data_IF_394459530574
#
_entry.id   IF_394459530574
#
_cell.length_a   1.000
_cell.length_b   1.000
_cell.length_c   1.000
_cell.angle_alpha   90.00
_cell.angle_beta   90.00
_cell.angle_gamma   90.00
#
_symmetry.space_group_name_H-M   'P 1'
#
loop_
_entity.id
_entity.type
_entity.pdbx_description
1 polymer ?
#
# COMPACT_ATOMS: atom_id res chain seq x y z
N UNK A 1 4.79 -2.49 23.48
CA UNK A 1 4.32 -1.89 22.21
C UNK A 1 3.43 -2.08 21.44
N UNK A 2 2.81 -2.03 19.94
CA UNK A 2 2.22 -2.72 19.42
C UNK A 2 3.31 -3.39 18.01
N UNK A 3 2.65 -4.30 17.69
CA UNK A 3 3.62 -5.23 16.53
C UNK A 3 2.71 -5.14 15.52
N UNK A 4 3.31 -4.57 14.56
CA UNK A 4 2.93 -3.95 13.16
C UNK A 4 3.73 -4.67 12.23
N UNK A 5 2.78 -5.50 11.09
CA UNK A 5 3.39 -5.55 9.39
C UNK A 5 3.09 -4.80 8.52
N UNK A 6 3.87 -4.74 7.84
CA UNK A 6 4.40 -3.48 7.14
C UNK A 6 4.47 -4.57 5.87
N UNK A 7 3.49 -4.18 4.97
CA UNK A 7 3.44 -5.45 2.98
C UNK A 7 3.78 -3.94 2.30
N UNK A 8 4.86 -4.97 1.31
CA UNK A 8 5.70 -4.38 0.11
C UNK A 8 6.02 -3.06 0.98
N UNK A 9 7.27 -2.95 2.15
CA UNK A 9 7.85 -2.39 2.66
C UNK A 9 8.83 -1.52 1.79
N UNK A 10 9.32 -2.08 1.07
CA UNK A 10 10.64 -1.84 0.08
C UNK A 10 11.73 -1.56 0.64
N UNK A 11 12.30 -0.66 0.55
CA UNK A 11 13.47 -0.54 1.64
C UNK A 11 13.44 0.09 2.97
N UNK A 12 12.02 0.50 3.49
CA UNK A 12 11.94 0.42 4.66
C UNK A 12 11.48 1.64 5.31
N UNK A 13 11.05 2.57 3.86
CA UNK A 13 10.79 4.24 4.26
C UNK A 13 8.89 4.09 4.94
N UNK A 14 8.14 3.57 4.97
CA UNK A 14 6.77 3.37 5.47
C UNK A 14 7.29 3.04 7.01
N UNK A 15 8.16 1.73 6.86
CA UNK A 15 8.12 1.06 8.47
C UNK A 15 9.24 1.96 9.47
N UNK A 16 10.16 2.77 8.95
CA UNK A 16 10.74 3.70 9.68
C UNK A 16 10.33 4.49 10.87
N UNK A 17 9.07 5.15 10.36
CA UNK A 17 8.58 6.21 11.47
C UNK A 17 7.41 5.23 12.28
N UNK A 18 7.54 3.99 11.82
CA UNK A 18 6.41 3.45 12.71
C UNK A 18 7.35 2.55 13.80
N UNK A 19 8.74 2.35 13.89
CA UNK A 19 9.93 1.55 14.51
C UNK A 19 9.95 2.83 15.68
N UNK A 20 10.18 4.22 14.56
CA UNK A 20 10.83 5.51 15.79
C UNK A 20 9.48 5.33 17.02
N UNK A 21 8.42 5.52 16.63
CA UNK A 21 6.89 5.80 17.38
C UNK A 21 6.99 4.48 18.37
N UNK A 22 8.12 3.73 18.18
CA UNK A 22 8.26 2.58 19.34
C UNK A 22 7.26 1.15 19.01
N UNK A 23 7.08 1.08 17.80
CA UNK A 23 6.39 -0.38 17.39
C UNK A 23 7.25 -1.35 17.26
N UNK A 24 7.27 -2.52 17.50
CA UNK A 24 8.02 -3.66 16.76
C UNK A 24 7.12 -4.13 15.39
N UNK A 25 8.07 -4.07 14.37
CA UNK A 25 7.91 -3.48 12.78
C UNK A 25 8.00 -4.51 12.17
N UNK A 26 7.85 -5.54 11.78
CA UNK A 26 7.97 -6.48 10.40
C UNK A 26 7.92 -5.94 9.18
N UNK A 27 9.10 -5.68 8.49
CA UNK A 27 9.25 -4.79 7.20
C UNK A 27 9.23 -6.04 6.16
N UNK A 28 7.64 -6.32 5.57
CA UNK A 28 7.97 -7.47 4.51
C UNK A 28 7.64 -6.83 2.77
N UNK A 29 8.37 -7.48 1.99
CA UNK A 29 8.30 -7.21 0.58
C UNK A 29 8.52 -8.85 -0.14
N UNK A 30 8.26 -8.59 -1.27
CA UNK A 30 8.56 -9.53 -2.34
C UNK A 30 9.97 -9.55 -2.96
N UNK A 31 10.59 -8.14 -3.28
CA UNK A 31 11.64 -8.14 -4.03
C UNK A 31 12.54 -8.49 -2.81
N UNK A 32 13.39 -9.45 -2.99
CA UNK A 32 15.13 -9.23 -2.59
C UNK A 32 15.97 -8.13 -2.39
N UNK A 33 15.95 -7.76 -4.17
CA UNK A 33 16.77 -6.75 -3.93
C UNK A 33 16.23 -5.08 -3.32
N UNK A 34 15.11 -5.30 -2.94
CA UNK A 34 14.18 -4.42 -1.82
C UNK A 34 15.02 -4.58 -0.59
N UNK A 35 14.81 -5.41 -0.05
CA UNK A 35 15.23 -5.84 1.13
C UNK A 35 16.16 -5.64 1.30
N UNK A 36 17.04 -5.91 0.75
CA UNK A 36 18.79 -6.01 0.80
C UNK A 36 19.54 -4.36 0.91
N UNK A 37 18.48 -3.55 0.00
CA UNK A 37 18.56 -2.60 0.26
C UNK A 37 18.44 -1.61 1.55
N UNK A 38 17.08 -2.20 2.01
CA UNK A 38 16.53 -1.52 3.07
C UNK A 38 17.31 -2.19 4.34
N UNK A 39 18.00 -3.68 4.35
CA UNK A 39 18.93 -3.99 5.61
C UNK A 39 20.37 -2.99 5.34
N UNK A 40 20.52 -2.36 4.36
CA UNK A 40 21.96 -1.40 4.32
C UNK A 40 21.67 -0.38 4.99
N UNK A 41 20.46 0.59 4.50
CA UNK A 41 20.11 1.57 4.96
C UNK A 41 19.55 1.80 6.27
N UNK A 42 18.53 0.74 6.98
CA UNK A 42 18.18 0.71 7.71
C UNK A 42 18.52 -0.89 9.27
N UNK A 43 19.55 -1.25 9.13
CA UNK A 43 19.90 -2.13 9.75
C UNK A 43 19.31 -2.57 11.33
N UNK A 44 18.53 -1.69 11.38
CA UNK A 44 17.47 -1.53 13.13
C UNK A 44 16.30 -2.23 12.56
N UNK A 45 15.95 -2.27 11.27
CA UNK A 45 14.34 -2.67 11.12
C UNK A 45 14.66 -4.42 10.90
N UNK A 46 13.65 -4.78 10.74
CA UNK A 46 13.20 -6.42 10.63
C UNK A 46 13.01 -6.57 9.44
N UNK A 47 13.29 -7.13 8.61
CA UNK A 47 13.28 -7.23 6.97
C UNK A 47 13.45 -8.74 6.97
N UNK A 48 12.03 -9.39 6.07
CA UNK A 48 11.66 -10.62 5.47
C UNK A 48 10.99 -10.31 4.24
N UNK A 49 11.14 -11.46 3.77
CA UNK A 49 10.71 -11.92 2.50
C UNK A 49 9.38 -12.46 2.74
N UNK A 50 8.27 -11.60 2.18
CA UNK A 50 6.79 -12.76 2.21
C UNK A 50 6.29 -12.29 0.79
N UNK A 51 5.40 -13.17 0.50
CA UNK A 51 4.28 -12.85 -0.55
C UNK A 51 2.89 -12.24 -0.05
N UNK A 52 2.24 -11.30 -0.25
CA UNK A 52 1.20 -10.27 0.28
C UNK A 52 -0.01 -11.54 -0.23
N UNK A 53 0.15 -12.57 -0.86
CA UNK A 53 -0.88 -13.48 -0.83
C UNK A 53 -0.70 -14.82 -0.64
N UNK A 54 0.03 -14.81 0.40
CA UNK A 54 -0.08 -16.11 1.18
C UNK A 54 1.03 -15.73 2.20
N UNK A 55 1.14 -15.04 3.62
CA UNK A 55 1.89 -14.46 4.07
C UNK A 55 2.22 -15.92 5.02
N UNK A 56 3.61 -15.95 5.31
CA UNK A 56 3.91 -17.15 6.22
C UNK A 56 4.26 -16.36 7.71
N UNK A 57 3.02 -16.27 8.07
CA UNK A 57 2.59 -16.08 9.38
C UNK A 57 1.55 -16.49 10.08
N UNK A 58 1.28 -16.54 11.08
CA UNK A 58 0.04 -16.89 11.88
C UNK A 58 -0.98 -16.36 11.89
N UNK A 59 -1.96 -16.65 11.86
CA UNK A 59 -3.48 -15.81 12.37
C UNK A 59 -3.48 -15.13 13.85
N UNK A 60 -4.01 -13.81 13.78
CA UNK A 60 -4.03 -13.24 14.96
C UNK A 60 -2.70 -12.45 15.53
N UNK A 61 -1.96 -12.59 14.94
CA UNK A 61 -0.50 -12.12 15.36
C UNK A 61 -0.31 -10.55 15.37
N UNK A 62 -0.71 -9.92 14.36
CA UNK A 62 -0.41 -8.25 13.97
C UNK A 62 -1.47 -7.66 14.96
N UNK A 63 -1.07 -6.57 15.85
CA UNK A 63 -1.85 -5.31 16.17
C UNK A 63 -2.49 -4.19 15.07
N UNK A 64 -1.38 -4.49 14.32
CA UNK A 64 -1.98 -3.44 13.03
C UNK A 64 -0.38 -4.14 11.95
N UNK A 65 -1.87 -4.44 10.35
CA UNK A 65 -1.22 -4.17 9.07
C UNK A 65 -1.28 -3.15 8.23
N UNK A 66 -0.06 -2.69 7.51
CA UNK A 66 0.47 -1.36 7.32
C UNK A 66 0.44 -1.94 5.14
N UNK A 67 0.14 -1.24 4.42
CA UNK A 67 0.34 -1.36 2.72
C UNK A 67 0.53 -0.18 3.02
N UNK A 68 1.54 0.77 1.64
CA UNK A 68 2.05 1.84 1.41
C UNK A 68 2.52 1.98 -0.17
N UNK A 69 1.55 2.07 -1.06
CA UNK A 69 1.98 2.70 -3.13
C UNK A 69 1.99 1.11 -3.55
N UNK A 70 1.78 -0.34 -2.51
CA UNK A 70 2.04 -1.47 -2.72
C UNK A 70 0.83 -2.85 -3.10
N UNK A 71 -0.51 -2.14 -2.90
CA UNK A 71 -1.26 -3.67 -2.73
C UNK A 71 -2.10 -3.17 -4.60
N UNK A 72 -1.49 -2.18 -5.12
CA UNK A 72 -2.00 -2.02 -6.73
C UNK A 72 -1.04 -2.59 -7.54
N UNK A 73 0.13 -3.35 -6.81
CA UNK A 73 0.68 -4.20 -7.62
C UNK A 73 0.80 -5.28 -6.97
N UNK A 74 0.14 -5.98 -6.26
CA UNK A 74 -0.65 -7.88 -5.69
C UNK A 74 -1.17 -7.97 -7.41
N UNK A 75 -0.44 -8.88 -7.31
CA UNK A 75 -1.61 -9.92 -8.57
C UNK A 75 -3.08 -9.98 -8.36
N UNK A 76 -3.60 -10.14 -7.10
CA UNK A 76 -4.63 -10.51 -6.57
C UNK A 76 -4.97 -9.63 -5.00
N UNK A 77 -5.44 -8.57 -5.19
CA UNK A 77 -5.46 -7.49 -3.98
C UNK A 77 -6.48 -8.27 -3.38
N UNK A 78 -7.77 -8.31 -3.77
CA UNK A 78 -9.07 -9.17 -2.68
C UNK A 78 -8.29 -10.15 -2.32
N UNK A 79 -6.96 -11.07 -2.20
CA UNK A 79 -6.63 -12.01 -1.54
C UNK A 79 -5.53 -11.53 -0.49
N UNK A 80 -5.02 -10.49 -1.02
CA UNK A 80 -3.99 -9.67 -0.11
C UNK A 80 -4.62 -8.94 1.19
N UNK A 81 -5.35 -8.33 0.93
CA UNK A 81 -6.77 -8.37 2.00
C UNK A 81 -7.46 -9.15 3.04
N UNK A 82 -7.56 -10.15 2.17
CA UNK A 82 -7.98 -11.35 3.21
C UNK A 82 -6.55 -12.06 4.23
N UNK A 83 -5.38 -12.08 3.66
CA UNK A 83 -4.56 -12.51 4.15
C UNK A 83 -3.90 -11.60 5.46
N UNK A 84 -4.12 -10.20 5.16
CA UNK A 84 -3.84 -8.95 5.99
C UNK A 84 -5.26 -9.60 6.83
N UNK A 85 -6.23 -9.57 6.45
CA UNK A 85 -7.33 -9.81 7.64
C UNK A 85 -6.61 -11.11 8.47
N UNK A 86 -6.67 -11.94 8.02
CA UNK A 86 -6.24 -13.50 8.68
C UNK A 86 -5.23 -13.36 9.77
N UNK A 87 -4.04 -12.38 9.69
CA UNK A 87 -2.93 -12.16 10.37
C UNK A 87 -3.52 -11.39 11.27
N UNK A 88 -4.31 -10.68 11.18
CA UNK A 88 -4.89 -9.27 11.89
C UNK A 88 -5.06 -9.84 13.14
N UNK A 89 -4.87 -9.24 14.53
CA UNK A 89 -5.87 -9.64 15.77
C UNK A 89 -7.47 -9.17 16.17
N UNK A 90 -8.14 -10.04 16.26
CA UNK A 90 -9.60 -9.48 16.96
C UNK A 90 -9.60 -8.09 17.66
N UNK A 91 -9.79 -6.98 16.91
CA UNK A 91 -9.58 -5.46 17.31
C UNK A 91 -8.68 -4.83 16.43
N UNK A 92 -7.86 -5.56 16.04
CA UNK A 92 -6.66 -4.92 14.79
C UNK A 92 -7.26 -4.45 14.06
N UNK A 93 -6.32 -3.64 13.41
CA UNK A 93 -6.79 -2.81 12.28
C UNK A 93 -5.85 -2.49 11.24
N UNK A 94 -5.86 -2.38 10.01
CA UNK A 94 -5.22 -2.17 8.54
C UNK A 94 -5.37 -1.05 8.61
N UNK A 95 -4.28 -0.50 7.19
CA UNK A 95 -4.18 1.10 7.05
C UNK A 95 -3.40 0.10 5.41
N UNK A 96 -4.28 1.11 4.71
CA UNK A 96 -3.87 1.07 3.03
C UNK A 96 -3.65 2.48 2.62
N UNK A 97 -2.77 2.72 2.25
CA UNK A 97 -2.01 3.76 1.41
C UNK A 97 -1.68 3.52 0.29
N UNK A 98 -2.58 4.05 -1.05
CA UNK A 98 -2.53 3.72 -2.19
C UNK A 98 -3.45 5.35 -2.91
N UNK A 99 -2.70 5.46 -3.93
CA UNK A 99 -2.82 6.30 -5.43
C UNK A 99 -4.79 5.84 -5.18
N UNK A 100 -5.69 6.94 -5.66
CA UNK A 100 -6.88 7.29 -5.60
C UNK A 100 -7.08 8.02 -7.04
N UNK A 101 -8.52 8.32 -7.21
CA UNK A 101 -9.44 9.32 -7.81
C UNK A 101 -9.69 10.24 -7.06
N UNK A 102 -9.10 12.12 -7.83
CA UNK A 102 -9.44 12.84 -7.27
C UNK A 102 -11.26 13.03 -7.18
N UNK A 103 -11.75 13.34 -5.96
CA UNK A 103 -13.21 13.89 -6.08
C UNK A 103 -13.71 14.95 -6.96
N UNK A 104 -13.13 16.22 -6.89
CA UNK A 104 -13.06 17.16 -7.34
C UNK A 104 -13.64 17.13 -9.14
N UNK A 105 -14.65 17.22 -9.96
CA UNK A 105 -14.50 17.15 -11.05
C UNK A 105 -13.44 17.55 -11.73
N UNK A 106 -13.46 18.68 -11.77
CA UNK A 106 -12.61 20.12 -13.13
C UNK A 106 -10.67 19.25 -12.48
N UNK A 107 -10.66 19.10 -11.41
CA UNK A 107 -8.97 18.88 -11.00
C UNK A 107 -9.05 17.29 -11.64
N UNK A 108 -9.76 16.30 -11.28
CA UNK A 108 -9.71 15.07 -12.01
C UNK A 108 -9.58 14.81 -13.76
N UNK A 109 -10.02 15.67 -14.35
CA UNK A 109 -10.01 16.24 -15.41
C UNK A 109 -8.68 16.42 -15.59
N UNK A 110 -7.80 17.24 -15.55
CA UNK A 110 -6.88 17.79 -15.44
C UNK A 110 -5.83 16.81 -15.28
N UNK A 111 -5.48 16.04 -14.07
CA UNK A 111 -5.03 15.32 -13.51
C UNK A 111 -4.62 13.85 -14.01
N UNK A 112 -6.34 13.53 -14.91
CA UNK A 112 -6.34 12.29 -15.57
C UNK A 112 -5.42 12.79 -17.32
N UNK A 113 -6.05 13.76 -17.67
CA UNK A 113 -5.01 13.88 -18.80
C UNK A 113 -3.41 14.53 -18.61
N UNK A 114 -2.93 15.03 -17.26
CA UNK A 114 -1.44 15.10 -17.06
C UNK A 114 -1.15 13.72 -16.71
N UNK A 115 -1.69 12.80 -15.97
CA UNK A 115 -1.39 11.48 -15.86
C UNK A 115 -0.67 10.24 -16.90
N UNK A 116 -1.88 10.41 -17.85
CA UNK A 116 -2.00 9.47 -19.29
C UNK A 116 -1.40 10.08 -20.32
N UNK A 117 -1.35 11.39 -20.17
CA UNK A 117 -0.79 12.13 -21.50
C UNK A 117 0.69 12.87 -21.00
N UNK A 118 1.22 13.76 -20.20
CA UNK A 118 1.69 14.68 -19.70
C UNK A 118 2.79 13.84 -19.31
N UNK A 119 2.87 12.99 -18.42
CA UNK A 119 3.79 12.39 -17.76
C UNK A 119 4.93 11.16 -18.76
N UNK A 120 3.89 10.21 -19.28
CA UNK A 120 4.41 9.47 -19.62
C UNK A 120 5.69 10.11 -21.09
N UNK A 121 5.02 11.49 -21.25
CA UNK A 121 5.63 11.96 -22.85
C UNK A 121 7.11 12.84 -22.18
N UNK A 122 7.17 13.44 -20.97
CA UNK A 122 7.99 13.68 -19.92
C UNK A 122 9.04 12.34 -19.80
N UNK A 123 8.66 11.47 -19.48
CA UNK A 123 9.31 10.24 -18.98
C UNK A 123 10.07 9.87 -19.93
N UNK A 124 9.77 9.51 -21.19
CA UNK A 124 10.15 9.39 -22.53
C UNK A 124 11.32 10.23 -22.91
N UNK A 125 11.51 11.35 -22.18
CA UNK A 125 12.41 12.94 -22.79
C UNK A 125 13.62 12.27 -21.28
N UNK A 126 13.00 11.82 -20.41
CA UNK A 126 13.89 12.18 -19.23
C UNK A 126 14.04 11.26 -18.12
N UNK A 127 13.61 10.67 -18.32
CA UNK A 127 13.66 9.06 -17.28
C UNK A 127 14.33 8.34 -17.74
N UNK A 128 15.43 7.67 -17.19
CA UNK A 128 15.98 6.63 -17.73
C UNK A 128 15.09 5.16 -17.48
N UNK A 129 14.06 4.88 -16.96
CA UNK A 129 13.57 4.12 -17.14
C UNK A 129 11.83 4.57 -17.57
N UNK A 130 11.59 5.29 -18.66
CA UNK A 130 10.16 5.37 -19.28
C UNK A 130 8.86 4.40 -18.74
N UNK A 131 9.07 3.26 -19.01
CA UNK A 131 8.01 2.27 -19.19
C UNK A 131 7.34 2.35 -17.51
N UNK A 132 8.34 2.69 -16.57
CA UNK A 132 7.61 2.30 -14.84
C UNK A 132 6.80 3.86 -14.79
N UNK A 133 6.97 4.36 -15.76
CA UNK A 133 5.65 5.91 -15.74
C UNK A 133 4.53 5.52 -16.30
N UNK A 134 4.91 4.74 -17.81
CA UNK A 134 3.69 4.49 -18.16
C UNK A 134 2.65 3.38 -17.17
N UNK A 135 3.38 2.43 -16.99
CA UNK A 135 3.14 1.07 -15.90
C UNK A 135 2.64 2.13 -14.70
N UNK A 136 3.41 2.99 -14.01
CA UNK A 136 2.08 3.79 -13.19
C UNK A 136 1.40 4.64 -13.65
N UNK A 137 0.80 5.34 -14.77
CA UNK A 137 -0.94 5.82 -14.95
C UNK A 137 -1.57 4.70 -15.54
N UNK A 138 -1.06 3.74 -15.69
CA UNK A 138 -2.11 2.71 -16.32
C UNK A 138 -2.26 1.99 -15.14
N UNK A 139 -1.33 1.48 -14.25
CA UNK A 139 -2.02 1.02 -12.87
C UNK A 139 -2.90 1.82 -11.80
N UNK A 140 -2.40 3.40 -11.88
CA UNK A 140 -3.68 4.33 -11.36
C UNK A 140 -4.75 4.36 -11.49
N UNK A 141 -5.05 4.40 -13.39
CA UNK A 141 -6.11 4.79 -13.84
C UNK A 141 -7.03 3.33 -13.98
N UNK A 142 -6.03 1.89 -13.64
CA UNK A 142 -7.00 0.52 -13.33
C UNK A 142 -7.46 0.58 -12.02
N UNK A 143 -7.04 1.49 -11.17
CA UNK A 143 -7.28 0.90 -9.54
C UNK A 143 -8.77 1.41 -8.97
N UNK A 144 -9.37 0.62 -8.31
CA UNK A 144 -10.67 1.50 -7.89
C UNK A 144 -10.34 2.58 -7.42
N UNK A 145 -11.56 3.01 -6.83
CA UNK A 145 -11.77 4.46 -6.53
C UNK A 145 -11.57 4.15 -4.76
N UNK A 146 -12.08 5.16 -4.14
CA UNK A 146 -12.07 5.61 -2.70
C UNK A 146 -12.85 4.32 -2.15
N UNK A 147 -14.01 4.53 -2.69
CA UNK A 147 -15.79 3.88 -2.05
C UNK A 147 -15.58 2.02 -2.66
N UNK A 148 -14.98 2.08 -3.74
CA UNK A 148 -14.87 0.72 -4.34
C UNK A 148 -13.79 0.15 -3.75
N UNK A 149 -12.79 0.88 -3.57
CA UNK A 149 -11.40 0.03 -2.28
C UNK A 149 -11.99 -0.24 -1.13
N UNK A 150 -12.54 0.84 -0.29
CA UNK A 150 -13.61 0.35 0.83
C UNK A 150 -14.45 -0.86 0.67
N UNK A 151 -15.60 -1.07 -0.17
CA UNK A 151 -16.20 -2.44 -0.25
C UNK A 151 -15.23 -3.38 -0.51
N UNK A 152 -14.12 -3.41 -1.14
CA UNK A 152 -13.21 -4.69 -1.56
C UNK A 152 -12.64 -5.12 -0.01
N UNK A 153 -12.32 -4.44 0.71
CA UNK A 153 -11.81 -4.19 1.94
C UNK A 153 -13.12 -5.45 2.96
N UNK A 154 -14.54 -4.31 3.03
CA UNK A 154 -15.80 -4.82 3.92
C UNK A 154 -15.40 -6.45 3.65
N UNK A 155 -15.42 -6.69 2.37
CA UNK A 155 -15.58 -8.14 1.39
C UNK A 155 -14.59 -9.32 1.78
N UNK A 156 -13.59 -8.68 2.22
CA UNK A 156 -12.59 -9.13 2.95
C UNK A 156 -12.41 -9.40 4.38
N UNK A 157 -13.86 -8.99 5.36
CA UNK A 157 -14.06 -8.86 6.24
C UNK A 157 -13.33 -7.94 7.12
N UNK A 158 -13.30 -6.55 6.90
CA UNK A 158 -12.45 -5.53 7.19
C UNK A 158 -14.27 -4.94 7.92
N UNK A 159 -14.19 -4.46 9.16
CA UNK A 159 -15.33 -3.72 9.97
C UNK A 159 -14.86 -2.59 9.47
N UNK A 160 -15.86 -1.36 9.67
CA UNK A 160 -15.64 0.10 10.27
C UNK A 160 -14.90 0.86 9.12
N UNK A 161 -15.03 0.32 8.30
CA UNK A 161 -13.91 0.94 6.98
C UNK A 161 -14.30 1.96 6.38
N UNK A 162 -13.51 3.38 6.74
CA UNK A 162 -12.99 4.57 6.29
C UNK A 162 -11.83 4.80 5.26
N UNK A 163 -11.98 6.13 5.41
CA UNK A 163 -11.02 6.56 4.77
C UNK A 163 -10.60 8.30 5.04
N UNK A 164 -10.21 8.90 4.41
CA UNK A 164 -9.35 10.24 4.26
C UNK A 164 -8.84 10.30 2.78
N UNK A 165 -8.69 11.38 2.23
CA UNK A 165 -8.46 11.66 0.94
C UNK A 165 -7.15 12.58 1.39
N UNK A 166 -6.25 12.83 1.11
CA UNK A 166 -4.93 13.43 0.36
C UNK A 166 -4.69 13.89 -0.75
N UNK A 167 -4.49 14.88 -1.15
CA UNK A 167 -4.19 16.10 -2.15
C UNK A 167 -5.25 16.26 -3.26
N UNK A 168 -6.31 16.43 -2.79
CA UNK A 168 -7.53 16.06 -3.62
C UNK A 168 -8.11 15.37 -4.20
N UNK A 169 -7.73 13.80 -3.23
CA UNK A 169 -8.15 12.28 -3.28
C UNK A 169 -6.91 12.12 -4.36
N UNK A 170 -6.15 12.47 -4.84
CA UNK A 170 -4.86 11.23 -5.59
C UNK A 170 -4.39 10.20 -5.22
N UNK A 171 -4.50 10.49 -3.83
CA UNK A 171 -3.81 9.36 -2.47
C UNK A 171 -5.48 9.22 -1.24
N UNK A 172 -5.72 8.22 -1.22
CA UNK A 172 -6.52 7.79 -0.06
C UNK A 172 -5.55 7.09 1.01
N UNK A 173 -6.23 7.43 2.41
CA UNK A 173 -5.73 6.56 3.69
C UNK A 173 -6.65 6.04 3.69
N UNK A 174 -7.13 4.72 3.54
CA UNK A 174 -8.08 3.55 4.05
C UNK A 174 -7.56 3.00 5.25
N UNK A 175 -8.96 2.99 5.92
CA UNK A 175 -8.31 2.21 7.37
C UNK A 175 -9.95 1.28 8.09
N UNK A 176 -9.20 0.08 8.27
CA UNK A 176 -10.59 -0.99 8.70
C UNK A 176 -10.12 -1.34 10.15
N UNK A 177 -11.00 -2.52 10.85
CA UNK A 177 -10.65 -2.92 12.15
C UNK A 177 -11.39 -4.39 11.80
N UNK A 178 -10.45 -5.22 12.28
CA UNK A 178 -11.07 -6.46 12.00
C UNK A 178 -12.26 -7.05 13.23
N UNK A 179 -13.37 -6.99 13.24
CA UNK A 179 -14.07 -7.72 13.96
C UNK A 179 -13.79 -9.27 15.50
#
# INVERSE_FOLDING_TARGET
GMVILDLAAGPGSSSEPLFKAGATVFATDFSEGMLAQGRKVRPYLNFSKADALNLPFEANRFDVVTISYGLRNTADFDKALAEAHRVTKPGGRMVVVEFSHPTWRPFRTIYTEYLMRLLPAIAKKTASNPDAYIYLAESIRAWPDQAALAARMEKAGWSQVTWKNLTFGVVAVHSGIKG
#
